data_IF_370217083511
#
_entry.id   IF_370217083511
#
_cell.length_a   1.000
_cell.length_b   1.000
_cell.length_c   1.000
_cell.angle_alpha   90.00
_cell.angle_beta   90.00
_cell.angle_gamma   90.00
#
_symmetry.space_group_name_H-M   'P 1'
#
loop_
_entity.id
_entity.type
_entity.pdbx_description
1 polymer ?
#
# COMPACT_ATOMS: atom_id res chain seq x y z
N UNK A 1 -0.83 -40.47 -11.29
CA UNK A 1 -1.63 -38.79 -11.88
C UNK A 1 -0.72 -39.21 -13.02
N UNK A 2 -0.95 -38.79 -14.53
CA UNK A 2 0.20 -38.63 -15.63
C UNK A 2 0.87 -36.79 -14.82
N UNK A 3 2.45 -36.97 -15.50
CA UNK A 3 2.75 -35.86 -15.26
C UNK A 3 2.23 -34.85 -16.33
N UNK A 4 1.63 -35.11 -17.39
CA UNK A 4 0.80 -34.39 -18.35
C UNK A 4 -0.71 -33.36 -17.88
N UNK A 5 -1.08 -34.58 -16.76
CA UNK A 5 -2.29 -33.83 -16.23
C UNK A 5 -1.78 -32.92 -14.98
N UNK A 6 -0.73 -33.12 -14.62
CA UNK A 6 -0.16 -32.03 -13.53
C UNK A 6 -0.20 -30.91 -14.46
N UNK A 7 0.43 -31.02 -15.91
CA UNK A 7 1.12 -29.64 -16.47
C UNK A 7 0.24 -28.65 -16.70
N UNK A 8 -1.16 -29.40 -16.83
CA UNK A 8 -2.08 -29.16 -17.92
C UNK A 8 -2.94 -28.15 -16.63
N UNK A 9 -3.06 -28.37 -15.45
CA UNK A 9 -3.75 -27.70 -14.26
C UNK A 9 -2.68 -26.57 -13.91
N UNK A 10 -1.37 -26.80 -13.81
CA UNK A 10 -0.44 -25.66 -13.88
C UNK A 10 -0.41 -24.61 -14.82
N UNK A 11 -0.25 -24.79 -16.12
CA UNK A 11 -0.85 -24.07 -16.92
C UNK A 11 -2.28 -23.18 -16.99
N UNK A 12 -3.32 -23.64 -16.59
CA UNK A 12 -4.63 -23.46 -16.22
C UNK A 12 -4.42 -22.52 -15.22
N UNK A 13 -3.84 -22.96 -14.12
CA UNK A 13 -3.94 -21.86 -12.63
C UNK A 13 -3.14 -20.52 -13.71
N UNK A 14 -2.07 -20.37 -14.23
CA UNK A 14 -1.14 -19.43 -14.45
C UNK A 14 -2.17 -18.43 -15.35
N UNK A 15 -3.18 -19.38 -16.34
CA UNK A 15 -3.43 -18.45 -16.95
C UNK A 15 -4.78 -17.82 -16.65
N UNK A 16 -5.33 -18.28 -15.01
CA UNK A 16 -6.17 -17.77 -14.60
C UNK A 16 -5.65 -16.78 -13.43
N UNK A 17 -5.04 -16.54 -13.21
CA UNK A 17 -4.11 -15.80 -12.20
C UNK A 17 -3.60 -14.68 -13.37
N UNK A 18 -2.94 -14.49 -14.54
CA UNK A 18 -3.16 -13.74 -15.31
C UNK A 18 -4.41 -12.92 -15.65
N UNK A 19 -5.29 -13.77 -15.93
CA UNK A 19 -6.89 -13.21 -16.66
C UNK A 19 -7.05 -12.22 -15.43
N UNK A 20 -6.80 -12.54 -13.73
CA UNK A 20 -6.94 -11.71 -12.36
C UNK A 20 -6.57 -10.79 -12.45
N UNK A 21 -5.25 -11.13 -12.77
CA UNK A 21 -4.40 -10.03 -11.77
C UNK A 21 -3.38 -9.09 -12.83
N UNK A 22 -3.04 -9.59 -14.28
CA UNK A 22 -2.36 -8.83 -15.11
C UNK A 22 -0.98 -8.83 -14.80
N UNK A 23 -0.26 -8.28 -15.81
CA UNK A 23 0.87 -7.68 -15.35
C UNK A 23 1.35 -6.18 -13.81
N UNK A 24 0.22 -5.52 -14.38
CA UNK A 24 0.03 -4.28 -13.45
C UNK A 24 -0.16 -4.60 -12.00
N UNK A 25 -1.08 -5.64 -11.67
CA UNK A 25 -1.14 -6.17 -10.28
C UNK A 25 -0.17 -7.56 -9.97
N UNK A 26 0.64 -7.90 -10.66
CA UNK A 26 1.40 -8.88 -10.31
C UNK A 26 3.10 -8.26 -9.71
N UNK A 27 3.35 -8.14 -8.74
CA UNK A 27 4.82 -8.36 -8.41
C UNK A 27 5.43 -9.58 -8.40
N UNK A 28 6.22 -9.92 -9.38
CA UNK A 28 7.00 -10.81 -9.38
C UNK A 28 8.59 -10.83 -9.02
N UNK A 29 8.73 -10.94 -7.60
CA UNK A 29 10.48 -11.23 -7.10
C UNK A 29 11.09 -12.53 -7.61
N UNK A 30 10.49 -13.68 -7.71
CA UNK A 30 11.24 -14.71 -8.04
C UNK A 30 11.66 -14.24 -9.31
N UNK A 31 10.94 -13.56 -10.82
CA UNK A 31 12.33 -13.64 -12.01
C UNK A 31 13.50 -12.56 -12.08
N UNK A 32 13.70 -11.83 -10.15
CA UNK A 32 14.87 -10.74 -10.31
C UNK A 32 15.54 -11.40 -9.46
N UNK A 33 15.28 -12.91 -8.84
CA UNK A 33 16.60 -12.71 -7.46
C UNK A 33 16.68 -12.19 -6.73
N UNK A 34 16.17 -11.20 -6.48
CA UNK A 34 16.57 -10.32 -5.44
C UNK A 34 16.89 -10.91 -4.12
N UNK A 35 17.61 -9.96 -3.26
CA UNK A 35 18.14 -10.25 -1.65
C UNK A 35 17.14 -10.66 -1.07
N UNK A 36 16.81 -10.50 0.30
CA UNK A 36 15.82 -10.23 1.46
C UNK A 36 15.48 -9.11 1.39
N UNK A 37 16.71 -8.35 2.01
CA UNK A 37 16.63 -6.62 2.04
C UNK A 37 15.90 -5.65 0.61
N UNK A 38 16.22 -6.14 -0.44
CA UNK A 38 15.73 -5.49 -1.78
C UNK A 38 14.10 -6.48 -2.20
N UNK A 39 13.69 -7.10 -1.35
CA UNK A 39 12.45 -8.04 -1.59
C UNK A 39 12.01 -7.09 -1.12
N UNK A 40 12.38 -6.84 0.60
CA UNK A 40 11.14 -5.94 1.33
C UNK A 40 10.97 -4.50 0.65
N UNK A 41 12.00 -3.99 0.44
CA UNK A 41 12.16 -2.86 -0.05
C UNK A 41 11.21 -2.40 -1.12
N UNK A 42 11.25 -3.34 -2.28
CA UNK A 42 10.31 -3.17 -3.55
C UNK A 42 9.47 -4.00 -3.25
N UNK A 43 8.89 -4.95 -2.76
CA UNK A 43 7.34 -4.68 -2.06
C UNK A 43 6.65 -4.07 -1.04
N UNK A 44 7.42 -2.96 -0.45
CA UNK A 44 6.81 -2.04 0.51
C UNK A 44 6.25 -0.72 -0.23
N UNK A 45 7.49 -0.59 -1.66
CA UNK A 45 7.23 0.35 -2.31
C UNK A 45 6.15 -0.06 -3.05
N UNK A 46 6.26 -1.05 -4.18
CA UNK A 46 5.10 -1.31 -4.54
C UNK A 46 3.74 -1.71 -4.19
N UNK A 47 3.68 -1.76 -3.24
CA UNK A 47 2.50 -1.97 -2.37
C UNK A 47 1.55 -0.78 -2.40
N UNK A 48 2.60 0.10 -1.58
CA UNK A 48 2.17 1.50 -1.30
C UNK A 48 1.66 2.42 -2.56
N UNK A 49 2.41 2.64 -3.61
CA UNK A 49 1.58 2.69 -4.91
C UNK A 49 0.52 1.79 -5.51
N UNK A 50 0.59 1.03 -5.56
CA UNK A 50 -0.68 0.59 -5.99
C UNK A 50 -1.93 0.50 -5.22
N UNK A 51 -1.64 0.76 -3.85
CA UNK A 51 -2.80 1.13 -2.83
C UNK A 51 -3.23 2.54 -3.51
N UNK A 52 -2.51 3.78 -3.36
CA UNK A 52 -2.36 4.87 -4.04
C UNK A 52 -2.90 4.94 -5.60
N UNK A 53 -2.99 3.99 -6.39
CA UNK A 53 -3.31 3.67 -7.95
C UNK A 53 -4.69 3.25 -7.66
N UNK A 54 -5.29 2.81 -6.84
CA UNK A 54 -6.51 2.30 -6.01
C UNK A 54 -7.02 0.39 -6.49
N UNK A 55 -5.85 0.55 -6.89
CA UNK A 55 -6.05 -1.33 -6.95
C UNK A 55 -6.12 -1.66 -5.50
N UNK A 56 -7.60 -2.85 -5.51
CA UNK A 56 -7.78 -3.43 -4.33
C UNK A 56 -7.41 -4.80 -4.05
N UNK A 57 -6.98 -5.41 -5.15
CA UNK A 57 -6.09 -6.76 -5.11
C UNK A 57 -4.92 -6.94 -5.73
N UNK A 58 -3.84 -7.52 -5.55
CA UNK A 58 -2.41 -7.89 -6.09
C UNK A 58 -2.02 -8.82 -6.00
N UNK A 59 -1.18 -9.79 -6.54
CA UNK A 59 0.08 -11.18 -6.49
C UNK A 59 1.37 -10.78 -6.27
N UNK A 60 1.71 -11.21 -5.32
CA UNK A 60 3.22 -11.50 -5.13
C UNK A 60 3.76 -12.83 -5.13
N UNK A 61 4.11 -13.08 -6.13
CA UNK A 61 5.18 -14.03 -6.43
C UNK A 61 6.65 -13.98 -5.65
N UNK A 62 7.18 -14.33 -4.59
CA UNK A 62 8.30 -14.57 -3.90
C UNK A 62 9.14 -15.84 -4.62
N UNK A 63 8.31 -16.61 -5.16
CA UNK A 63 9.63 -18.12 -5.00
C UNK A 63 9.42 -19.19 -3.92
N UNK A 64 9.56 -20.63 -4.46
CA UNK A 64 9.30 -21.79 -3.29
C UNK A 64 10.13 -22.06 -2.78
N UNK A 65 11.54 -21.20 -2.58
CA UNK A 65 12.60 -21.73 -1.80
C UNK A 65 13.37 -23.14 -2.31
N UNK A 66 12.76 -23.42 -3.63
CA UNK A 66 13.67 -25.30 -3.61
C UNK A 66 15.17 -25.10 -3.98
N UNK A 67 15.65 -23.96 -3.75
CA UNK A 67 17.17 -23.64 -4.02
C UNK A 67 17.52 -22.85 -2.81
N UNK A 68 16.89 -23.21 -1.44
CA UNK A 68 17.53 -21.73 -0.13
C UNK A 68 17.87 -23.02 0.66
N UNK A 69 18.75 -22.98 1.11
CA UNK A 69 19.32 -23.41 2.57
C UNK A 69 18.26 -23.57 3.74
N UNK A 70 18.09 -25.28 3.76
CA UNK A 70 17.16 -25.76 4.34
C UNK A 70 16.11 -25.69 3.89
N UNK A 71 15.65 -25.60 2.79
CA UNK A 71 14.51 -25.31 1.96
C UNK A 71 13.33 -24.20 2.12
N UNK A 72 13.88 -23.25 3.12
CA UNK A 72 13.44 -22.01 3.32
C UNK A 72 13.52 -20.79 2.54
N UNK A 73 12.80 -20.17 2.11
CA UNK A 73 13.18 -19.11 1.09
C UNK A 73 12.96 -17.78 1.95
N UNK A 74 14.58 -17.55 2.71
CA UNK A 74 14.73 -16.44 2.77
C UNK A 74 13.98 -14.56 2.17
N UNK A 75 13.69 -14.71 0.74
CA UNK A 75 12.46 -13.88 -0.07
C UNK A 75 11.07 -13.59 0.88
N UNK A 76 10.70 -15.32 0.96
CA UNK A 76 9.47 -15.19 1.00
C UNK A 76 9.15 -15.02 2.76
N UNK A 77 10.07 -15.43 3.13
CA UNK A 77 9.37 -14.65 4.68
C UNK A 77 9.94 -13.33 5.20
N UNK A 78 10.78 -12.89 4.51
CA UNK A 78 11.16 -11.00 4.36
C UNK A 78 9.98 -10.76 3.86
N UNK A 79 9.51 -11.01 2.78
CA UNK A 79 7.66 -10.36 2.03
C UNK A 79 7.31 -10.82 3.19
N UNK A 80 6.96 -11.69 3.74
CA UNK A 80 5.73 -12.56 4.12
C UNK A 80 5.68 -11.17 5.87
N UNK A 81 6.98 -10.84 6.45
CA UNK A 81 7.19 -10.10 7.40
C UNK A 81 6.65 -8.38 6.77
N UNK A 82 7.47 -8.15 5.49
CA UNK A 82 6.94 -6.75 4.97
C UNK A 82 5.50 -6.76 4.88
N UNK A 83 4.48 -7.28 4.77
CA UNK A 83 3.23 -7.84 4.22
C UNK A 83 2.24 -7.67 5.88
N UNK A 84 2.85 -8.20 6.50
CA UNK A 84 2.31 -8.15 8.17
C UNK A 84 2.59 -6.53 8.61
N UNK A 85 4.06 -6.00 8.54
CA UNK A 85 4.12 -4.73 8.75
C UNK A 85 3.26 -3.56 8.40
N UNK A 86 3.15 -3.83 6.70
CA UNK A 86 2.10 -2.86 5.89
C UNK A 86 0.83 -3.22 6.41
N UNK A 87 0.50 -3.93 6.69
CA UNK A 87 -1.12 -4.48 7.36
C UNK A 87 -1.24 -3.48 8.73
N UNK A 88 -0.19 -3.44 9.40
CA UNK A 88 -0.22 -2.76 10.54
C UNK A 88 -0.60 -0.94 10.06
N UNK A 89 0.18 -0.73 9.56
CA UNK A 89 0.48 0.88 9.33
C UNK A 89 -1.10 1.18 7.90
N UNK A 90 -1.81 0.52 7.22
CA UNK A 90 -3.31 0.84 6.91
C UNK A 90 -2.98 0.34 5.47
N UNK A 91 -1.96 -0.17 4.73
CA UNK A 91 -1.19 -0.75 3.47
C UNK A 91 -2.39 -1.58 2.70
N UNK A 92 -2.33 -2.81 3.63
CA UNK A 92 -2.53 -3.81 3.48
C UNK A 92 -3.87 -4.38 3.91
N UNK A 93 -5.03 -4.70 3.82
CA UNK A 93 -6.14 -5.01 4.32
C UNK A 93 -5.87 -6.95 5.20
N UNK A 94 -5.92 -7.68 4.15
CA UNK A 94 -6.12 -9.27 4.29
C UNK A 94 -4.72 -9.47 3.20
N UNK A 95 -4.17 -10.13 3.63
CA UNK A 95 -2.68 -11.53 3.24
C UNK A 95 -3.50 -13.18 2.89
N UNK A 96 -3.79 -13.68 2.18
CA UNK A 96 -4.52 -14.78 1.97
C UNK A 96 -3.01 -15.69 0.99
N UNK A 97 -2.38 -16.93 1.50
CA UNK A 97 -1.62 -17.68 0.75
C UNK A 97 -1.95 -18.37 -0.48
N UNK A 98 -1.65 -18.11 -1.58
CA UNK A 98 -2.21 -18.81 -2.98
C UNK A 98 -1.29 -19.58 -3.35
N UNK A 99 -0.10 -19.55 -3.04
CA UNK A 99 0.82 -21.47 -3.22
C UNK A 99 2.00 -20.91 -2.24
N UNK A 100 2.29 -22.29 -2.22
CA UNK A 100 3.72 -22.04 -1.27
C UNK A 100 4.65 -20.69 -1.57
N UNK A 101 4.54 -20.78 -2.94
CA UNK A 101 6.04 -19.35 -3.13
C UNK A 101 5.04 -17.84 -3.62
N UNK A 102 3.23 -17.96 -3.00
CA UNK A 102 3.00 -16.69 -3.68
C UNK A 102 2.00 -16.11 -2.80
N UNK A 103 1.55 -14.96 -2.45
CA UNK A 103 -0.02 -14.27 -1.68
C UNK A 103 -0.63 -13.73 -2.83
N UNK A 104 -1.92 -13.65 -2.58
CA UNK A 104 -2.87 -12.48 -3.09
C UNK A 104 -3.23 -11.90 -2.00
N UNK A 105 -3.18 -10.32 -2.37
CA UNK A 105 -3.00 -9.26 -1.00
C UNK A 105 -4.13 -8.28 -1.49
N UNK A 106 -4.91 -8.19 -0.30
CA UNK A 106 -5.90 -6.80 -0.65
C UNK A 106 -5.64 -6.20 -0.11
N UNK A 107 -5.28 -4.81 -1.12
CA UNK A 107 -5.00 -3.81 -0.73
C UNK A 107 -6.23 -2.75 0.49
N UNK A 108 -6.07 -2.33 1.77
CA UNK A 108 -6.47 -1.33 2.06
C UNK A 108 -7.19 -0.10 1.39
N UNK A 109 -8.44 0.57 2.02
CA UNK A 109 -8.41 1.83 1.40
C UNK A 109 -7.38 2.99 1.96
N UNK A 110 -7.40 4.44 1.00
CA UNK A 110 -6.29 5.04 1.10
C UNK A 110 -6.97 5.63 2.92
N UNK A 111 -7.39 5.87 3.59
CA UNK A 111 -7.87 6.01 4.91
C UNK A 111 -7.38 5.61 5.85
N UNK A 112 -7.22 3.98 5.51
CA UNK A 112 -6.81 3.09 6.53
C UNK A 112 -5.21 3.42 7.32
N UNK A 113 -4.13 4.34 5.98
CA UNK A 113 -3.04 5.10 6.47
C UNK A 113 -3.17 6.10 7.70
N UNK A 114 -4.03 7.49 7.54
CA UNK A 114 -4.38 7.80 8.50
C UNK A 114 -5.01 7.27 10.04
N UNK A 115 -6.02 6.76 10.08
CA UNK A 115 -6.58 5.70 11.12
C UNK A 115 -5.07 5.25 11.56
N UNK A 116 -4.70 4.19 11.07
CA UNK A 116 -3.68 3.75 11.70
C UNK A 116 -2.46 4.49 12.09
N UNK A 117 -2.27 5.71 11.86
CA UNK A 117 -1.25 6.71 12.20
C UNK A 117 -1.31 6.97 13.68
N UNK A 118 -2.93 7.46 13.41
CA UNK A 118 -3.80 8.27 14.56
C UNK A 118 -3.59 6.66 15.74
N UNK A 119 -3.91 5.79 15.71
CA UNK A 119 -3.69 4.53 16.65
C UNK A 119 -2.18 4.20 16.74
N UNK A 120 -1.18 4.80 16.30
CA UNK A 120 0.00 4.46 16.88
C UNK A 120 0.97 5.69 17.61
N UNK A 121 0.02 6.81 17.56
CA UNK A 121 0.67 8.01 18.62
C UNK A 121 0.45 7.57 19.71
N UNK A 122 1.12 7.70 20.73
CA UNK A 122 0.71 7.83 22.00
C UNK A 122 -0.09 8.85 22.43
N UNK A 123 -0.94 8.40 23.50
CA UNK A 123 -1.95 9.34 24.14
C UNK A 123 -0.96 10.28 25.01
N UNK A 124 -0.58 11.80 24.10
CA UNK A 124 -0.25 13.03 24.94
C UNK A 124 1.61 13.18 24.60
N UNK A 125 2.08 11.92 23.50
CA UNK A 125 3.24 12.50 23.17
C UNK A 125 3.39 13.17 21.61
N UNK A 126 3.40 14.78 21.72
CA UNK A 126 3.35 15.53 20.52
C UNK A 126 4.85 15.17 19.97
N UNK A 127 5.29 14.33 19.04
CA UNK A 127 6.36 13.62 18.51
C UNK A 127 5.99 14.03 16.89
N UNK A 128 6.25 15.27 16.51
CA UNK A 128 6.57 15.60 15.23
C UNK A 128 7.46 14.96 14.58
N UNK A 129 6.95 13.63 14.18
CA UNK A 129 7.45 12.87 13.40
C UNK A 129 7.23 13.55 11.99
N UNK A 130 8.50 14.25 11.52
CA UNK A 130 8.62 15.22 10.67
C UNK A 130 7.24 14.95 9.67
N UNK A 131 6.73 15.88 10.58
CA UNK A 131 5.18 16.32 9.38
C UNK A 131 5.77 16.98 8.28
N UNK A 132 5.65 16.40 7.06
CA UNK A 132 5.90 17.13 5.68
C UNK A 132 5.24 18.82 5.72
N UNK A 133 6.14 19.81 5.16
CA UNK A 133 5.57 20.57 5.41
C UNK A 133 4.35 21.12 4.36
N UNK A 134 3.58 21.65 4.32
CA UNK A 134 2.53 21.98 3.44
C UNK A 134 2.66 23.15 2.39
N UNK A 135 4.37 23.75 3.03
CA UNK A 135 4.84 24.25 2.06
C UNK A 135 5.37 24.46 0.70
N UNK A 136 5.11 24.59 -0.13
CA UNK A 136 5.37 24.49 -1.96
C UNK A 136 4.73 23.54 -2.09
N UNK A 137 3.44 23.39 -1.78
CA UNK A 137 2.54 22.63 -2.83
C UNK A 137 1.87 23.68 -3.82
N UNK A 138 1.21 23.54 -4.60
CA UNK A 138 0.65 24.15 -5.64
C UNK A 138 -0.89 24.93 -5.06
N UNK A 139 -1.45 25.52 -4.90
CA UNK A 139 -2.70 25.99 -4.36
C UNK A 139 -3.88 25.23 -4.46
N UNK A 140 -3.79 24.33 -5.60
CA UNK A 140 -4.86 23.32 -5.94
C UNK A 140 -4.62 22.10 -5.42
N UNK A 141 -3.92 21.54 -5.40
CA UNK A 141 -2.87 20.47 -4.40
C UNK A 141 -3.44 20.33 -3.28
N UNK A 142 -2.69 21.92 -2.29
CA UNK A 142 -2.97 22.49 -1.05
C UNK A 142 -4.68 22.49 -0.57
N UNK A 143 -5.68 22.96 -1.42
CA UNK A 143 -7.17 22.76 -1.19
C UNK A 143 -7.62 21.10 -1.25
N UNK A 144 -6.89 20.58 -1.66
CA UNK A 144 -7.66 18.84 -1.71
C UNK A 144 -6.92 18.62 -0.78
N UNK A 145 -5.75 18.48 -0.42
CA UNK A 145 -5.39 18.14 0.78
C UNK A 145 -6.18 18.65 1.91
N UNK A 146 -6.38 20.20 2.18
CA UNK A 146 -7.28 20.58 3.31
C UNK A 146 -8.75 19.94 3.39
N UNK A 147 -9.49 19.82 1.96
CA UNK A 147 -10.62 19.25 1.54
C UNK A 147 -10.39 17.92 2.63
N UNK A 148 -9.54 16.59 2.40
CA UNK A 148 -9.10 15.64 2.88
C UNK A 148 -8.91 15.43 4.46
N UNK A 149 -8.36 16.56 5.16
CA UNK A 149 -8.37 16.63 6.26
C UNK A 149 -9.52 16.73 7.07
N UNK A 150 -10.16 18.14 6.30
CA UNK A 150 -11.49 17.86 6.53
C UNK A 150 -12.49 17.29 6.86
N UNK A 151 -12.64 16.13 6.14
CA UNK A 151 -13.75 14.91 5.89
C UNK A 151 -12.92 14.18 6.72
N UNK A 152 -11.53 14.14 6.81
CA UNK A 152 -11.21 12.82 8.23
C UNK A 152 -11.57 13.44 9.39
N UNK A 153 -11.53 14.52 9.62
CA UNK A 153 -11.93 15.41 11.17
C UNK A 153 -13.16 15.51 11.66
N UNK A 154 -13.77 15.41 9.92
CA UNK A 154 -15.10 15.08 10.88
C UNK A 154 -16.14 13.82 11.05
N UNK A 155 -15.42 12.51 10.06
CA UNK A 155 -15.26 11.67 10.79
C UNK A 155 -14.89 11.05 12.06
N UNK A 156 -14.38 11.98 12.46
CA UNK A 156 -14.21 12.05 14.14
C UNK A 156 -14.98 12.69 14.90
N UNK A 157 -15.95 13.47 14.67
CA UNK A 157 -16.83 14.29 15.42
C UNK A 157 -16.32 15.31 15.34
N UNK A 158 -15.30 15.67 15.41
CA UNK A 158 -14.49 16.97 15.86
C UNK A 158 -15.11 18.16 15.21
N UNK A 159 -16.24 19.12 16.63
CA UNK A 159 -16.32 20.52 16.25
C UNK A 159 -15.32 21.77 15.91
N UNK A 160 -14.01 21.71 16.55
CA UNK A 160 -13.21 22.38 16.06
C UNK A 160 -12.16 22.31 15.90
N UNK A 161 -12.56 22.33 14.18
CA UNK A 161 -11.48 21.00 13.42
C UNK A 161 -10.46 21.75 12.84
N UNK A 162 -10.67 23.33 12.92
CA UNK A 162 -9.22 24.69 12.59
C UNK A 162 -8.12 24.40 13.05
N UNK A 163 -8.09 24.12 14.55
CA UNK A 163 -7.18 23.64 15.25
C UNK A 163 -5.68 22.37 15.13
N UNK A 164 -6.93 21.59 14.16
CA UNK A 164 -6.05 20.51 13.96
C UNK A 164 -5.89 20.20 12.46
N UNK A 165 -6.70 21.26 11.76
CA UNK A 165 -6.35 21.01 10.58
C UNK A 165 -4.76 20.75 9.81
N UNK A 166 -4.14 22.24 10.31
CA UNK A 166 -2.64 22.10 9.80
C UNK A 166 -2.32 20.45 9.52
N UNK A 167 -2.47 20.21 11.22
CA UNK A 167 -1.20 18.80 11.80
C UNK A 167 -2.13 17.65 10.95
N UNK A 168 -3.05 17.49 10.52
CA UNK A 168 -3.89 16.53 10.00
C UNK A 168 -3.04 16.59 8.70
N UNK A 169 -3.34 17.76 7.59
CA UNK A 169 -2.87 17.86 6.16
C UNK A 169 -1.34 17.53 6.69
N UNK A 170 -0.52 18.03 7.70
CA UNK A 170 1.09 17.72 7.42
C UNK A 170 0.87 16.40 7.60
N UNK A 171 0.35 15.54 8.56
CA UNK A 171 0.17 14.01 8.71
C UNK A 171 0.38 13.49 7.37
N UNK A 172 -1.28 13.47 6.66
CA UNK A 172 -1.50 13.10 5.45
C UNK A 172 -1.07 12.95 4.53
N UNK A 173 -0.16 14.08 4.44
CA UNK A 173 0.84 14.87 3.22
C UNK A 173 2.15 13.66 3.22
N UNK A 174 2.74 13.71 4.51
CA UNK A 174 3.78 12.27 4.85
C UNK A 174 3.24 10.90 4.37
N UNK A 175 2.30 10.87 4.78
CA UNK A 175 1.46 9.42 4.28
C UNK A 175 1.46 8.98 2.86
N UNK A 176 1.15 10.29 2.19
CA UNK A 176 0.57 10.31 0.74
C UNK A 176 2.16 9.80 0.03
N UNK A 177 3.11 11.16 0.02
CA UNK A 177 4.41 11.28 0.08
C UNK A 177 5.09 10.00 -0.30
N UNK A 178 4.87 8.82 0.82
CA UNK A 178 6.05 7.67 0.70
C UNK A 178 4.69 6.52 -0.44
N UNK A 179 3.86 7.02 -1.03
CA UNK A 179 3.49 6.19 -2.06
C UNK A 179 3.05 6.67 -3.40
N UNK A 180 4.42 7.73 -3.50
CA UNK A 180 4.41 8.73 -4.51
C UNK A 180 6.03 8.51 -5.20
N UNK A 181 6.33 7.75 -6.10
CA UNK A 181 7.63 7.98 -6.75
C UNK A 181 8.06 9.59 -6.82
N UNK A 182 9.68 9.96 -6.09
CA UNK A 182 9.83 10.84 -6.98
C UNK A 182 10.31 11.36 -8.32
N UNK A 183 10.14 12.73 -8.98
CA UNK A 183 10.48 12.62 -10.25
C UNK A 183 9.60 13.88 -10.39
N UNK A 184 10.01 14.57 -11.72
CA UNK A 184 8.91 15.89 -11.97
C UNK A 184 7.52 15.84 -11.93
N UNK A 185 7.24 14.98 -12.10
CA UNK A 185 5.81 14.63 -11.99
C UNK A 185 5.11 14.48 -10.53
N UNK A 186 6.34 14.55 -9.84
CA UNK A 186 5.60 13.73 -8.59
C UNK A 186 4.32 14.83 -8.00
N UNK A 187 4.16 15.82 -8.06
CA UNK A 187 2.80 16.85 -7.62
C UNK A 187 1.60 16.41 -8.44
N UNK A 188 1.63 16.18 -9.53
CA UNK A 188 0.71 15.57 -10.49
C UNK A 188 0.01 14.08 -10.03
N UNK A 189 1.08 13.46 -9.68
CA UNK A 189 0.91 12.20 -8.98
C UNK A 189 0.34 12.28 -7.59
N UNK A 190 0.96 13.09 -6.77
CA UNK A 190 0.48 13.69 -5.39
C UNK A 190 -1.01 14.16 -5.45
N UNK A 191 -1.40 14.54 -6.34
CA UNK A 191 -2.91 15.07 -6.49
C UNK A 191 -3.54 14.20 -6.97
N UNK A 192 -3.10 13.46 -7.50
CA UNK A 192 -4.08 12.07 -8.50
C UNK A 192 -4.18 11.47 -7.49
N UNK A 193 -3.47 10.93 -5.84
CA UNK A 193 -3.90 10.36 -5.41
C UNK A 193 -4.73 10.77 -3.81
N UNK A 194 -4.37 12.20 -3.46
CA UNK A 194 -5.59 12.80 -3.12
C UNK A 194 -6.77 13.03 -3.63
N UNK A 195 -7.29 13.00 -5.39
CA UNK A 195 -8.17 12.84 -5.29
C UNK A 195 -9.16 11.51 -5.49
N UNK A 196 -8.38 10.55 -5.62
CA UNK A 196 -8.25 9.13 -5.27
C UNK A 196 -9.30 8.80 -4.03
N UNK A 197 -8.51 9.24 -2.71
CA UNK A 197 -8.74 9.16 -1.92
C UNK A 197 -9.52 9.64 -1.11
N UNK A 198 -10.59 11.09 -1.64
CA UNK A 198 -11.51 11.83 -1.72
C UNK A 198 -12.96 10.70 -2.41
N UNK A 199 -12.53 10.53 -3.44
CA UNK A 199 -13.44 9.52 -4.49
C UNK A 199 -13.70 8.39 -3.57
N UNK A 200 -12.67 7.61 -2.73
CA UNK A 200 -13.07 7.00 -2.25
C UNK A 200 -13.85 7.09 -0.53
N UNK A 201 -13.65 7.89 -0.21
CA UNK A 201 -14.52 8.57 0.65
C UNK A 201 -16.14 9.13 0.81
N UNK A 202 -16.31 9.51 -0.21
CA UNK A 202 -17.76 9.82 -0.82
C UNK A 202 -18.09 8.60 -0.94
N UNK A 203 -17.48 7.44 -1.41
CA UNK A 203 -18.56 6.31 -2.09
C UNK A 203 -18.51 5.47 -0.59
N UNK A 204 -18.69 5.80 0.42
CA UNK A 204 -18.74 5.27 1.80
C UNK A 204 -19.82 5.82 2.81
N UNK A 205 -19.86 7.33 1.55
CA UNK A 205 -21.14 8.59 2.50
C UNK A 205 -22.40 8.27 1.49
N UNK A 206 -22.51 6.96 0.56
CA UNK A 206 -23.47 6.61 -0.01
C UNK A 206 -23.92 5.39 0.42
#
# INVERSE_FOLDING_TARGET
>A
MSTYHRRRLVELKHAYDEARFGADRTLNLRAQLPTAAEASRRADAWLRERQASGAREVLVITGRGNRSENGLSVVRESVAKTLRTLRRVGVVDTIAEHTPGSFVVTLAPMRRLWESARRAAPAGNDRTARATPTLGLDPSTLAMLRDLAERSLDALGIRDREVFLEREMATQLSLLVRAVPDGPDRELRLRDVIRRALEEDDSRTR
#
